data_IF_288669543390
#
_entry.id   IF_288669543390
#
_cell.length_a   1.000
_cell.length_b   1.000
_cell.length_c   1.000
_cell.angle_alpha   90.00
_cell.angle_beta   90.00
_cell.angle_gamma   90.00
#
_symmetry.space_group_name_H-M   'P 1'
#
loop_
_entity.id
_entity.type
_entity.pdbx_description
1 polymer ?
#
# COMPACT_ATOMS: atom_id res chain seq x y z
N UNK A 1 -20.92 -11.22 -14.17
CA UNK A 1 -21.16 -10.66 -13.33
C UNK A 1 -19.94 -9.83 -12.67
N UNK A 2 -20.38 -8.21 -12.77
CA UNK A 2 -19.22 -7.51 -12.67
C UNK A 2 -19.52 -6.26 -11.52
N UNK A 3 -19.42 -6.79 -10.13
CA UNK A 3 -19.79 -6.65 -9.00
C UNK A 3 -18.79 -4.80 -8.93
N UNK A 4 -19.88 -4.10 -9.39
CA UNK A 4 -19.44 -2.56 -8.59
C UNK A 4 -18.77 -2.36 -7.41
N UNK A 5 -17.66 -1.86 -7.82
CA UNK A 5 -16.95 -2.06 -6.04
C UNK A 5 -17.68 -0.22 -5.66
N UNK A 6 -17.92 -0.93 -4.48
CA UNK A 6 -18.40 0.49 -4.23
C UNK A 6 -17.10 1.87 -4.02
N UNK A 7 -17.13 3.01 -3.94
CA UNK A 7 -16.19 3.89 -3.23
C UNK A 7 -15.46 3.27 -1.93
N UNK A 8 -14.53 2.37 -2.04
CA UNK A 8 -13.84 2.31 -0.90
C UNK A 8 -13.10 3.02 -0.54
N UNK A 9 -13.55 3.89 0.95
CA UNK A 9 -13.16 4.09 1.63
C UNK A 9 -11.86 3.50 1.98
N UNK A 10 -10.63 4.31 1.84
CA UNK A 10 -9.39 4.06 2.06
C UNK A 10 -9.02 4.02 4.03
N UNK A 11 -8.40 2.91 4.10
CA UNK A 11 -8.24 2.25 5.47
C UNK A 11 -7.64 2.76 6.06
N UNK A 12 -7.33 3.05 7.40
CA UNK A 12 -7.08 3.87 7.86
C UNK A 12 -5.61 4.04 8.06
N UNK A 13 -5.10 2.96 8.30
CA UNK A 13 -3.54 2.20 8.25
C UNK A 13 -2.85 1.92 6.82
N UNK A 14 -2.01 2.11 6.02
CA UNK A 14 -1.05 1.06 5.13
C UNK A 14 -0.03 1.33 5.78
N UNK A 15 0.72 1.06 4.39
CA UNK A 15 2.01 0.54 4.60
C UNK A 15 3.28 1.30 4.14
N UNK A 16 4.55 2.07 4.15
CA UNK A 16 5.58 2.34 3.44
C UNK A 16 6.73 1.81 3.59
N UNK A 17 7.56 1.90 2.50
CA UNK A 17 8.84 1.67 2.83
C UNK A 17 9.52 2.33 3.49
N UNK A 18 10.77 1.39 4.31
CA UNK A 18 11.10 2.80 5.59
C UNK A 18 12.64 3.55 4.97
N UNK A 19 13.11 2.99 3.37
CA UNK A 19 14.44 3.94 2.44
C UNK A 19 13.96 5.75 2.35
N UNK A 20 14.70 5.71 2.61
CA UNK A 20 14.29 7.95 2.36
C UNK A 20 13.78 8.28 1.37
N UNK A 21 13.91 7.10 0.37
CA UNK A 21 13.35 7.64 -1.34
C UNK A 21 11.84 6.71 -1.33
N UNK A 22 11.61 6.27 -0.26
CA UNK A 22 10.05 5.61 -0.36
C UNK A 22 8.68 6.70 -0.79
N UNK A 23 8.19 7.03 -1.62
CA UNK A 23 7.44 7.72 -2.07
C UNK A 23 5.99 7.15 -2.28
N UNK A 24 5.62 6.06 -1.92
CA UNK A 24 4.54 5.33 -2.24
C UNK A 24 3.75 4.77 -0.99
N UNK A 25 2.58 5.17 -0.48
CA UNK A 25 1.57 4.23 0.17
C UNK A 25 1.34 2.93 -0.21
N UNK A 26 1.23 1.50 0.43
CA UNK A 26 0.67 0.57 0.02
C UNK A 26 -0.49 -0.14 0.92
N UNK A 27 -1.39 -0.82 0.64
CA UNK A 27 -2.21 -1.87 1.34
C UNK A 27 -1.06 -2.40 2.19
N UNK A 28 -1.63 -2.49 3.65
CA UNK A 28 -1.28 -3.38 4.58
C UNK A 28 -2.09 -4.66 4.21
N UNK A 29 -1.05 -5.98 4.09
CA UNK A 29 -1.63 -7.17 3.86
C UNK A 29 -1.86 -7.05 5.24
N UNK A 30 -2.90 -7.68 5.40
CA UNK A 30 -3.92 -8.55 6.33
C UNK A 30 -3.67 -9.89 7.09
N UNK A 31 -2.94 -10.62 6.08
CA UNK A 31 -2.39 -11.97 6.70
C UNK A 31 -1.41 -12.06 7.05
N UNK A 32 -0.32 -10.91 6.90
CA UNK A 32 1.02 -10.83 7.42
C UNK A 32 1.64 -10.86 8.72
N UNK A 33 2.26 -11.55 9.04
CA UNK A 33 2.67 -11.56 10.39
C UNK A 33 3.48 -10.24 10.78
N UNK A 34 3.89 -9.62 9.82
CA UNK A 34 4.65 -8.45 10.07
C UNK A 34 4.50 -7.33 9.04
N UNK A 35 4.34 -6.40 9.32
CA UNK A 35 3.75 -5.05 8.04
C UNK A 35 4.33 -5.24 6.78
N UNK A 36 3.56 -5.55 6.25
CA UNK A 36 3.96 -5.90 4.40
C UNK A 36 2.80 -5.09 3.68
N UNK A 37 3.48 -5.14 2.15
CA UNK A 37 2.55 -4.65 1.80
C UNK A 37 1.69 -5.65 0.79
N UNK A 38 0.62 -5.72 0.60
CA UNK A 38 -0.68 -6.48 -0.59
C UNK A 38 -0.49 -6.77 -1.52
N UNK A 39 0.46 -5.87 -2.31
CA UNK A 39 1.50 -6.43 -3.53
C UNK A 39 2.35 -6.97 -3.47
N UNK A 40 2.87 -7.60 -4.47
CA UNK A 40 4.34 -8.28 -4.91
C UNK A 40 5.83 -7.04 -4.79
N UNK A 41 5.43 -5.71 -4.38
CA UNK A 41 6.68 -5.20 -4.12
C UNK A 41 7.52 -5.73 -2.83
N UNK A 42 6.85 -6.35 -1.82
CA UNK A 42 7.69 -7.03 -0.68
C UNK A 42 8.59 -8.26 -1.49
N UNK A 43 7.98 -8.78 -2.29
CA UNK A 43 8.82 -9.73 -3.38
C UNK A 43 10.21 -9.14 -4.16
N UNK A 44 9.91 -8.32 -4.63
CA UNK A 44 10.59 -7.75 -5.28
C UNK A 44 11.92 -6.94 -4.96
N UNK A 45 11.50 -6.19 -3.57
CA UNK A 45 12.50 -5.90 -2.94
C UNK A 45 13.39 -6.86 -1.32
N UNK A 46 13.54 -7.88 -1.30
CA UNK A 46 13.51 -8.99 -0.79
C UNK A 46 14.17 -8.19 0.60
N UNK A 47 15.24 -7.31 0.86
CA UNK A 47 15.70 -6.30 1.60
C UNK A 47 15.31 -4.93 1.98
N UNK A 48 13.98 -4.74 1.43
CA UNK A 48 12.78 -4.12 1.81
C UNK A 48 12.60 -4.09 3.67
N UNK A 49 12.88 -3.04 4.08
CA UNK A 49 11.78 -2.82 5.23
C UNK A 49 10.36 -1.84 5.45
N UNK A 50 9.61 -2.50 5.97
CA UNK A 50 8.26 -2.10 5.76
C UNK A 50 7.33 -1.50 7.26
N UNK A 51 6.71 -0.52 6.93
CA UNK A 51 6.26 -0.05 8.69
C UNK A 51 4.86 0.35 8.44
N UNK A 52 4.17 0.08 9.40
CA UNK A 52 2.23 0.79 8.88
C UNK A 52 2.51 2.35 9.82
N UNK A 53 2.09 2.76 8.61
CA UNK A 53 1.75 4.30 8.90
C UNK A 53 -0.06 4.64 8.39
N UNK A 54 -0.29 5.74 9.18
CA UNK A 54 -1.46 6.64 9.27
C UNK A 54 -1.71 7.04 7.92
N UNK A 55 -2.64 6.59 6.95
CA UNK A 55 -2.61 7.36 5.82
C UNK A 55 -3.07 8.60 5.29
N UNK A 56 -3.88 9.18 6.46
CA UNK A 56 -4.35 10.19 6.37
C UNK A 56 -3.57 11.24 6.90
N UNK A 57 -2.48 10.96 7.50
CA UNK A 57 -1.50 12.14 7.48
C UNK A 57 -0.14 11.96 6.22
N UNK A 58 -0.20 10.79 5.97
CA UNK A 58 0.98 10.51 4.84
C UNK A 58 0.73 11.00 3.45
N UNK A 59 -0.19 10.82 3.53
CA UNK A 59 -0.81 11.29 2.01
C UNK A 59 -0.60 12.17 1.09
N UNK A 60 -0.64 13.56 1.81
CA UNK A 60 -0.46 15.03 1.46
C UNK A 60 1.47 14.54 0.99
N UNK A 61 2.10 13.14 1.13
CA UNK A 61 3.52 13.83 1.32
C UNK A 61 3.34 12.38 -0.03
N UNK A 62 2.83 11.32 -0.24
CA UNK A 62 3.19 9.78 -0.24
C UNK A 62 2.08 9.63 -1.46
N UNK A 63 1.82 9.49 -2.63
CA UNK A 63 1.35 8.41 -3.59
C UNK A 63 0.22 6.87 -3.20
N UNK A 64 -0.39 6.92 -3.58
CA UNK A 64 -1.33 5.22 -3.27
C UNK A 64 -0.81 4.28 -4.34
N UNK A 65 -0.31 3.41 -4.02
CA UNK A 65 0.28 2.23 -4.69
C UNK A 65 -0.83 1.97 -5.96
N UNK A 66 -0.56 2.06 -6.78
CA UNK A 66 -1.49 1.83 -8.09
C UNK A 66 -1.99 0.02 -8.60
N UNK A 67 -1.12 -0.86 -7.60
CA UNK A 67 -1.57 -2.14 -7.59
C UNK A 67 -2.99 -2.20 -7.66
N UNK A 68 -3.55 -2.86 -7.75
CA UNK A 68 -5.36 -3.38 -7.99
C UNK A 68 -5.21 -4.14 -6.27
N UNK A 69 -4.26 -4.57 -6.00
CA UNK A 69 -4.08 -5.37 -4.65
C UNK A 69 -4.39 -4.68 -3.64
N UNK A 70 -3.68 -3.64 -3.81
CA UNK A 70 -3.40 -2.45 -2.77
C UNK A 70 -4.73 -1.37 -2.74
N UNK A 71 -4.82 -0.14 -3.64
CA UNK A 71 -5.72 0.83 -4.29
C UNK A 71 -5.88 0.25 -5.14
N UNK A 72 -5.33 -0.02 -6.47
CA UNK A 72 -5.77 0.51 -7.63
C UNK A 72 -6.12 1.62 -8.49
N UNK A 73 -5.06 1.75 -9.06
CA UNK A 73 -4.87 3.07 -9.63
C UNK A 73 -4.67 2.88 -11.15
N UNK A 74 -3.94 3.99 -11.80
CA UNK A 74 -3.06 3.97 -13.20
C UNK A 74 -1.91 3.17 -13.38
N UNK A 75 -2.14 1.34 -13.05
CA UNK A 75 -0.77 0.84 -12.81
C UNK A 75 -0.03 0.89 -14.09
N UNK A 76 0.97 1.56 -14.44
CA UNK A 76 1.85 1.64 -16.15
C UNK A 76 3.07 1.63 -15.71
#
# INVERSE_FOLDING_TARGET
MSKASAPATLPEKGVRNRSQYADTLHRLDQDADEPQPACPEAEYRSDAEFTDVPIAAYRPHYKLCGNPECFGGDWR
#
